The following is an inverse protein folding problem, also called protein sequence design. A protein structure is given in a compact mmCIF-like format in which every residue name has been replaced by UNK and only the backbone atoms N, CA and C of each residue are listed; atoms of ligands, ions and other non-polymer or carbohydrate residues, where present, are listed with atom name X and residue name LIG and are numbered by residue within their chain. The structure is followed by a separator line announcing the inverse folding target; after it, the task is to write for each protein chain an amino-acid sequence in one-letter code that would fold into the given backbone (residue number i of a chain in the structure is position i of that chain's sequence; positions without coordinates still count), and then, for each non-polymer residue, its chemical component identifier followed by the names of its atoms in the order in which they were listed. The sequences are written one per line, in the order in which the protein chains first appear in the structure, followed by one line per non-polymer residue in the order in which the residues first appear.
data_IF_569953886249
#
_entry.id   IF_569953886249
#
_cell.length_a   1.000
_cell.length_b   1.000
_cell.length_c   1.000
_cell.angle_alpha   90.00
_cell.angle_beta   90.00
_cell.angle_gamma   90.00
#
_symmetry.space_group_name_H-M   'P 1'
#
loop_
_entity.id
_entity.type
_entity.pdbx_description
1 polymer ?
#
# COMPACT_ATOMS: atom_id res chain seq x y z
N UNK A 1 -62.83 14.81 14.62
CA UNK A 1 -63.00 14.71 13.03
C UNK A 1 -63.15 16.09 12.73
N UNK A 2 -62.13 16.79 12.06
CA UNK A 2 -60.67 16.01 11.36
C UNK A 2 -60.20 17.02 10.84
N UNK A 3 -58.78 17.34 10.65
CA UNK A 3 -58.24 17.56 9.88
C UNK A 3 -58.16 18.91 8.72
N UNK A 4 -57.17 19.65 8.67
CA UNK A 4 -56.08 19.44 8.12
C UNK A 4 -55.24 20.93 7.74
N UNK A 5 -53.73 21.74 6.94
CA UNK A 5 -52.67 20.72 7.41
C UNK A 5 -51.80 21.90 7.46
N UNK A 6 -50.32 21.52 8.14
CA UNK A 6 -49.44 22.51 7.97
C UNK A 6 -48.15 21.67 7.03
N UNK A 7 -48.11 22.17 5.70
CA UNK A 7 -47.04 21.87 4.88
C UNK A 7 -45.82 22.02 5.35
N UNK A 8 -45.34 21.18 6.27
CA UNK A 8 -43.95 20.81 6.53
C UNK A 8 -43.11 20.65 5.15
N UNK A 9 -42.11 21.73 4.93
CA UNK A 9 -41.11 21.77 3.76
C UNK A 9 -40.16 20.74 5.06
N UNK A 10 -40.25 19.26 4.60
CA UNK A 10 -39.21 18.07 5.17
C UNK A 10 -38.36 17.75 3.87
N UNK A 11 -36.73 18.51 3.65
CA UNK A 11 -35.73 18.31 3.13
C UNK A 11 -35.13 17.07 3.83
N UNK A 12 -35.59 15.90 2.87
CA UNK A 12 -34.34 14.49 4.20
C UNK A 12 -32.78 15.20 3.50
N UNK A 13 -32.35 15.97 4.57
CA UNK A 13 -30.45 16.14 4.37
C UNK A 13 -30.50 14.35 5.07
N UNK A 14 -30.57 13.53 4.45
CA UNK A 14 -29.59 12.42 4.98
C UNK A 14 -28.22 12.72 5.09
N UNK A 15 -28.17 13.35 5.99
CA UNK A 15 -26.23 13.10 6.42
C UNK A 15 -26.17 11.56 6.59
N UNK A 16 -25.19 11.12 5.63
CA UNK A 16 -24.43 9.56 6.36
C UNK A 16 -23.56 10.05 7.45
N UNK A 17 -24.36 9.67 8.46
CA UNK A 17 -23.25 9.00 9.94
C UNK A 17 -22.23 8.53 9.15
N UNK A 18 -20.85 8.68 9.62
CA UNK A 18 -20.02 8.10 9.52
C UNK A 18 -19.85 6.33 10.24
N UNK A 19 -20.44 5.65 9.35
CA UNK A 19 -20.43 4.52 9.83
C UNK A 19 -19.48 3.57 10.52
N UNK A 20 -19.82 3.23 11.82
CA UNK A 20 -18.69 2.90 12.45
C UNK A 20 -17.97 1.56 12.17
N UNK A 21 -16.86 1.46 11.72
CA UNK A 21 -16.14 0.69 10.56
C UNK A 21 -15.52 -0.33 11.70
N UNK A 22 -16.66 -1.16 12.45
CA UNK A 22 -15.94 -2.11 13.68
C UNK A 22 -16.87 -3.73 12.58
N UNK A 23 -17.38 -3.57 12.14
CA UNK A 23 -17.40 -5.28 11.36
C UNK A 23 -17.91 -5.14 9.53
N UNK A 24 -16.95 -5.09 9.20
CA UNK A 24 -16.95 -4.84 7.72
C UNK A 24 -17.16 -6.50 6.59
N UNK A 25 -18.31 -7.48 6.00
CA UNK A 25 -18.84 -7.95 5.45
C UNK A 25 -18.61 -8.00 4.22
N UNK A 26 -18.22 -9.21 3.46
CA UNK A 26 -18.22 -8.71 1.97
C UNK A 26 -19.53 -9.03 1.21
N UNK A 27 -20.46 -9.63 1.94
CA UNK A 27 -22.07 -9.16 1.83
C UNK A 27 -22.54 -7.27 1.71
N UNK A 28 -21.42 -6.60 2.29
CA UNK A 28 -21.79 -5.38 2.44
C UNK A 28 -21.67 -4.70 1.63
N UNK A 29 -20.90 -5.19 0.72
CA UNK A 29 -20.21 -4.74 -0.12
C UNK A 29 -21.18 -4.30 -1.60
N UNK A 30 -21.15 -3.57 -2.44
CA UNK A 30 -21.90 -2.58 -3.48
C UNK A 30 -22.00 -4.40 -4.74
N UNK A 31 -22.97 -4.11 -5.84
CA UNK A 31 -23.09 -5.16 -6.63
C UNK A 31 -22.27 -4.73 -7.85
N UNK A 32 -21.04 -5.42 -8.29
CA UNK A 32 -20.37 -5.67 -9.48
C UNK A 32 -20.60 -6.49 -10.41
N UNK A 33 -20.06 -6.10 -11.63
CA UNK A 33 -20.64 -7.30 -12.31
C UNK A 33 -19.53 -8.23 -12.44
N UNK A 34 -19.65 -9.50 -13.07
CA UNK A 34 -18.83 -10.65 -13.59
C UNK A 34 -17.98 -10.49 -13.86
N UNK A 35 -16.67 -11.27 -13.42
CA UNK A 35 -15.16 -11.18 -13.83
C UNK A 35 -15.52 -11.15 -15.18
N UNK A 36 -14.65 -10.95 -16.48
CA UNK A 36 -14.44 -11.17 -17.54
C UNK A 36 -13.75 -12.39 -17.95
N UNK A 37 -14.10 -13.10 -18.85
CA UNK A 37 -13.25 -14.09 -19.05
C UNK A 37 -11.63 -13.84 -19.53
N UNK A 38 -11.40 -12.77 -19.48
CA UNK A 38 -10.31 -12.48 -20.04
C UNK A 38 -9.05 -12.64 -19.07
N UNK A 39 -9.83 -11.93 -17.53
CA UNK A 39 -9.92 -12.01 -16.67
C UNK A 39 -9.05 -12.89 -15.71
N UNK A 40 -10.18 -14.02 -15.31
CA UNK A 40 -10.34 -15.36 -14.79
C UNK A 40 -9.43 -15.92 -14.12
N UNK A 41 -8.26 -15.77 -14.61
CA UNK A 41 -6.91 -16.63 -14.59
C UNK A 41 -6.15 -15.27 -14.11
N UNK A 42 -6.16 -13.96 -14.13
CA UNK A 42 -5.16 -13.29 -13.09
C UNK A 42 -6.25 -13.13 -11.63
N UNK A 43 -7.52 -13.39 -11.91
CA UNK A 43 -8.73 -13.52 -10.57
C UNK A 43 -8.31 -14.30 -9.77
N UNK A 44 -7.90 -15.51 -10.52
CA UNK A 44 -7.79 -17.00 -9.57
C UNK A 44 -7.58 -16.86 -7.72
N UNK A 45 -6.36 -16.24 -7.60
CA UNK A 45 -5.58 -15.58 -6.23
C UNK A 45 -6.59 -15.17 -5.34
N UNK A 46 -7.12 -13.65 -6.13
CA UNK A 46 -7.69 -13.23 -5.51
C UNK A 46 -9.26 -13.56 -5.19
N UNK A 47 -9.83 -14.52 -6.15
CA UNK A 47 -10.98 -15.17 -5.68
C UNK A 47 -10.61 -15.99 -4.34
N UNK A 48 -9.82 -16.48 -4.15
CA UNK A 48 -9.07 -17.27 -3.21
C UNK A 48 -8.74 -16.98 -1.84
N UNK A 49 -8.82 -15.19 -2.01
CA UNK A 49 -8.11 -14.61 -0.73
C UNK A 49 -9.17 -14.31 -0.54
N UNK A 50 -10.05 -13.39 -1.12
CA UNK A 50 -10.63 -11.99 -0.76
C UNK A 50 -12.22 -12.43 -1.19
N UNK A 51 -12.37 -13.72 -1.85
CA UNK A 51 -13.93 -14.01 -1.64
C UNK A 51 -14.13 -13.49 -3.19
N UNK A 52 -15.22 -14.00 -3.86
CA UNK A 52 -16.29 -13.24 -4.93
C UNK A 52 -16.39 -12.26 -4.91
N UNK A 53 -16.76 -11.83 -4.13
CA UNK A 53 -18.08 -10.15 -4.21
C UNK A 53 -16.70 -8.82 -4.52
N UNK A 54 -15.87 -9.26 -3.35
CA UNK A 54 -14.49 -8.34 -3.56
C UNK A 54 -13.94 -8.47 -4.65
N UNK A 55 -13.92 -9.43 -4.85
CA UNK A 55 -12.90 -9.86 -6.53
C UNK A 55 -13.84 -9.09 -7.71
N UNK A 56 -14.96 -9.20 -7.84
CA UNK A 56 -15.79 -8.79 -8.61
C UNK A 56 -15.76 -7.36 -8.92
N UNK A 57 -15.54 -6.73 -7.35
CA UNK A 57 -15.57 -5.11 -6.98
C UNK A 57 -14.61 -4.81 -7.48
N UNK A 58 -13.13 -5.26 -7.44
CA UNK A 58 -11.85 -5.26 -8.02
C UNK A 58 -11.94 -4.85 -8.97
N UNK A 59 -12.46 -5.88 -10.23
CA UNK A 59 -12.37 -5.92 -11.55
C UNK A 59 -13.36 -4.87 -12.03
N UNK A 60 -14.61 -4.08 -11.10
CA UNK A 60 -15.24 -3.31 -11.74
C UNK A 60 -14.92 -1.92 -12.74
N UNK A 61 -16.08 -1.59 -13.94
CA UNK A 61 -15.82 -0.89 -14.73
C UNK A 61 -15.86 0.64 -13.96
N UNK A 62 -17.34 0.37 -12.59
CA UNK A 62 -17.24 1.48 -11.81
C UNK A 62 -16.13 1.68 -11.05
N UNK A 63 -15.89 3.04 -10.84
CA UNK A 63 -14.67 2.94 -9.47
C UNK A 63 -15.01 3.08 -8.22
N UNK A 64 -16.40 3.41 -8.00
CA UNK A 64 -16.58 3.30 -6.23
C UNK A 64 -16.77 2.05 -5.91
N UNK A 65 -17.42 0.61 -6.63
CA UNK A 65 -16.84 -0.17 -5.72
C UNK A 65 -15.66 -0.81 -5.62
N UNK A 66 -14.59 -0.61 -6.48
CA UNK A 66 -13.24 -0.56 -6.47
C UNK A 66 -12.39 -0.08 -5.31
N UNK A 67 -13.05 1.12 -4.73
CA UNK A 67 -12.68 1.76 -3.57
C UNK A 67 -13.00 1.08 -2.52
N UNK A 68 -14.37 0.38 -2.19
CA UNK A 68 -14.72 -0.32 -1.23
C UNK A 68 -14.08 -1.60 -1.30
N UNK A 69 -14.09 -2.27 -2.50
CA UNK A 69 -13.39 -3.89 -1.79
C UNK A 69 -11.75 -3.43 -1.79
N UNK A 70 -11.02 -2.72 -2.09
CA UNK A 70 -9.69 -1.93 -1.55
C UNK A 70 -9.96 -2.09 -0.16
N UNK A 71 -10.99 -1.12 0.36
CA UNK A 71 -10.97 -0.84 1.87
C UNK A 71 -11.55 -2.14 2.75
N UNK A 72 -12.24 -2.95 1.72
CA UNK A 72 -12.54 -4.30 2.76
C UNK A 72 -11.17 -5.32 2.70
N UNK A 73 -9.77 -5.23 1.69
CA UNK A 73 -9.02 -5.92 1.74
C UNK A 73 -8.42 -5.93 2.88
N UNK A 74 -8.40 -4.08 2.98
CA UNK A 74 -7.42 -3.14 4.23
C UNK A 74 -8.11 -3.80 5.30
N UNK A 75 -9.07 -3.36 5.70
CA UNK A 75 -9.91 -4.14 6.63
C UNK A 75 -9.90 -5.21 7.11
N UNK A 76 -9.53 -6.61 5.86
CA UNK A 76 -8.99 -7.73 6.29
C UNK A 76 -7.60 -8.15 6.53
N UNK A 77 -6.69 -7.06 6.25
CA UNK A 77 -5.47 -7.10 6.94
C UNK A 77 -5.40 -6.65 8.18
N UNK A 78 -5.69 -5.44 8.37
CA UNK A 78 -5.70 -4.69 9.78
C UNK A 78 -6.65 -6.05 10.89
N UNK A 79 -7.73 -6.34 10.48
CA UNK A 79 -8.16 -7.48 11.29
C UNK A 79 -7.71 -8.91 11.51
N UNK A 80 -6.29 -8.85 10.98
CA UNK A 80 -5.80 -10.42 11.26
C UNK A 80 -6.48 -11.48 10.68
N UNK A 81 -7.52 -11.52 9.50
CA UNK A 81 -8.11 -12.49 8.63
C UNK A 81 -7.60 -12.35 7.47
N UNK A 82 -6.59 -11.70 6.81
CA UNK A 82 -5.48 -12.28 6.30
C UNK A 82 -4.28 -11.92 6.89
N UNK A 83 -3.77 -13.26 7.21
CA UNK A 83 -1.84 -12.37 7.70
C UNK A 83 -1.03 -13.14 6.64
N UNK A 84 -0.20 -12.47 6.60
CA UNK A 84 1.36 -12.95 5.91
C UNK A 84 2.44 -13.42 6.87
N UNK A 85 1.76 -14.15 7.64
CA UNK A 85 3.24 -14.87 8.32
C UNK A 85 2.70 -16.47 7.96
N UNK A 86 4.10 -17.29 8.10
CA UNK A 86 4.43 -18.19 7.51
C UNK A 86 3.47 -19.29 8.25
N UNK A 87 2.37 -19.79 7.66
CA UNK A 87 0.83 -20.59 8.48
C UNK A 87 2.23 -22.12 8.47
N UNK A 88 2.05 -22.87 9.78
CA UNK A 88 2.46 -24.27 10.01
C UNK A 88 1.26 -25.19 9.61
N UNK A 89 0.28 -24.79 9.39
CA UNK A 89 -0.96 -25.70 9.16
C UNK A 89 -1.90 -25.18 8.73
N UNK A 90 -2.71 -26.79 7.55
CA UNK A 90 -3.42 -26.36 6.54
C UNK A 90 -4.35 -25.28 6.02
N UNK A 91 -3.98 -23.95 6.28
CA UNK A 91 -5.06 -23.15 5.89
C UNK A 91 -4.99 -23.03 4.44
N UNK A 92 -6.61 -22.54 3.81
CA UNK A 92 -6.96 -22.98 2.47
C UNK A 92 -6.30 -21.48 1.67
N UNK A 93 -5.36 -20.57 2.21
CA UNK A 93 -5.16 -19.74 1.47
C UNK A 93 -3.27 -19.87 2.03
N UNK A 94 -2.28 -20.05 1.08
CA UNK A 94 -1.15 -20.06 1.37
C UNK A 94 -0.60 -18.64 1.15
N UNK A 95 0.47 -18.38 2.14
CA UNK A 95 1.19 -17.03 1.92
C UNK A 95 1.76 -16.65 0.76
N UNK A 96 2.33 -17.63 0.19
CA UNK A 96 2.36 -17.37 -1.81
C UNK A 96 1.19 -16.22 -2.36
N UNK A 97 -0.06 -17.15 -2.48
CA UNK A 97 -0.82 -17.10 -2.91
C UNK A 97 -1.94 -15.77 -2.89
N UNK A 98 -1.74 -15.49 -1.71
CA UNK A 98 -2.01 -14.02 -0.50
C UNK A 98 -1.27 -12.89 -1.44
N UNK A 99 0.48 -13.19 -1.46
CA UNK A 99 1.13 -12.40 -1.78
C UNK A 99 1.20 -11.80 -3.39
N UNK A 100 0.60 -12.91 -3.99
CA UNK A 100 0.38 -12.84 -5.42
C UNK A 100 -0.84 -12.12 -5.77
N UNK A 101 -2.18 -12.36 -4.71
CA UNK A 101 -3.48 -12.16 -5.02
C UNK A 101 -2.97 -10.22 -4.59
N UNK A 102 -2.65 -9.71 -3.55
CA UNK A 102 -1.83 -8.44 -2.96
C UNK A 102 -1.12 -7.57 -4.10
N UNK A 103 -0.37 -8.61 -4.58
CA UNK A 103 0.43 -7.63 -5.76
C UNK A 103 -0.33 -6.80 -6.82
N UNK A 104 -1.01 -7.96 -7.46
CA UNK A 104 -1.86 -8.05 -8.53
C UNK A 104 -2.95 -6.41 -8.42
N UNK A 105 -3.17 -6.99 -6.97
CA UNK A 105 -4.38 -6.31 -6.42
C UNK A 105 -3.66 -4.65 -6.38
N UNK A 106 -2.72 -4.48 -6.11
CA UNK A 106 -1.99 -3.13 -5.59
C UNK A 106 -1.33 -2.77 -6.91
N UNK A 107 -0.97 -3.39 -7.96
CA UNK A 107 -0.52 -3.05 -9.20
C UNK A 107 -1.93 -2.38 -10.46
N UNK A 108 -2.89 -3.15 -9.82
CA UNK A 108 -3.97 -2.36 -10.24
C UNK A 108 -4.73 -0.89 -10.41
N UNK A 109 -4.53 -1.19 -8.69
CA UNK A 109 -4.93 0.15 -7.66
C UNK A 109 -4.33 1.35 -8.69
N UNK A 110 -3.02 1.24 -8.16
CA UNK A 110 -1.95 2.32 -8.43
C UNK A 110 -1.53 2.58 -9.37
N UNK A 111 -2.06 1.91 -10.34
CA UNK A 111 -2.24 2.17 -12.30
C UNK A 111 -3.53 3.04 -12.54
N UNK A 112 -4.30 2.96 -11.81
CA UNK A 112 -5.88 3.48 -11.71
C UNK A 112 -6.24 5.05 -12.03
N UNK A 113 -7.01 5.30 -13.40
CA UNK A 113 -6.92 6.44 -13.73
C UNK A 113 -8.13 7.66 -12.30
N UNK A 114 -8.18 6.79 -11.91
CA UNK A 114 -9.29 7.67 -11.43
C UNK A 114 -8.55 7.90 -9.37
N UNK A 115 -8.36 8.36 -9.52
CA UNK A 115 -7.60 9.34 -8.41
C UNK A 115 -8.02 8.92 -6.97
N UNK A 116 -8.92 8.45 -6.56
CA UNK A 116 -9.80 7.37 -5.44
C UNK A 116 -9.93 6.31 -5.31
N UNK A 117 -9.18 5.53 -6.42
CA UNK A 117 -9.03 4.21 -6.60
C UNK A 117 -7.47 4.48 -6.23
N UNK A 118 -6.44 5.10 -6.54
CA UNK A 118 -5.40 5.47 -6.34
C UNK A 118 -5.03 5.52 -4.99
N UNK A 119 -5.72 6.51 -4.23
CA UNK A 119 -5.56 7.09 -2.85
C UNK A 119 -5.84 5.70 -2.16
N UNK A 120 -7.23 4.71 -2.07
CA UNK A 120 -7.30 3.24 -1.36
C UNK A 120 -6.10 2.29 -1.86
N UNK A 121 -5.85 2.01 -2.97
CA UNK A 121 -4.68 1.27 -2.93
C UNK A 121 -3.30 1.67 -2.25
N UNK A 122 -2.59 2.88 -2.46
CA UNK A 122 -1.83 3.50 -1.32
C UNK A 122 -2.31 3.48 0.45
N UNK A 123 -3.50 3.41 0.12
CA UNK A 123 -3.88 3.01 1.59
C UNK A 123 -3.95 1.61 2.56
N UNK A 124 -4.12 0.73 0.95
CA UNK A 124 -3.80 -0.32 1.18
C UNK A 124 -2.60 -1.24 1.34
N UNK A 125 -1.38 -0.06 0.50
CA UNK A 125 -0.39 -0.52 0.26
C UNK A 125 0.86 -0.16 1.54
N UNK A 126 0.18 0.95 2.17
CA UNK A 126 0.59 1.02 3.65
C UNK A 126 0.64 0.05 4.53
N UNK A 127 -0.67 -0.72 4.70
CA UNK A 127 -1.13 -1.38 5.61
C UNK A 127 -0.89 -2.94 5.38
N UNK A 128 -0.69 -3.21 4.00
CA UNK A 128 -0.15 -4.41 3.69
C UNK A 128 1.58 -4.28 4.25
N UNK A 129 2.30 -3.18 3.97
CA UNK A 129 3.32 -3.01 4.21
C UNK A 129 3.83 -2.83 6.35
N UNK A 130 2.94 -2.47 6.82
CA UNK A 130 3.28 -2.44 8.19
C UNK A 130 2.27 -4.29 8.64
N UNK A 131 2.17 -4.83 7.96
CA UNK A 131 1.10 -6.34 8.22
C UNK A 131 2.62 -7.10 8.24
N UNK A 132 3.49 -6.55 7.27
CA UNK A 132 4.53 -7.40 6.78
C UNK A 132 5.87 -7.39 7.69
N UNK A 133 6.35 -5.91 7.82
CA UNK A 133 6.99 -5.68 8.93
C UNK A 133 7.23 -6.69 10.35
N UNK A 134 5.66 -6.64 10.65
CA UNK A 134 5.50 -7.67 11.68
C UNK A 134 5.68 -9.50 11.36
N UNK A 135 5.08 -9.72 10.16
CA UNK A 135 5.44 -10.87 10.00
C UNK A 135 6.83 -11.49 9.29
N UNK A 136 7.82 -10.95 8.94
CA UNK A 136 9.51 -11.26 8.67
C UNK A 136 9.90 -11.81 10.00
N UNK A 137 10.25 -13.04 9.38
CA UNK A 137 11.22 -13.39 10.23
C UNK A 137 12.43 -14.38 9.51
N UNK A 138 12.79 -14.02 8.29
CA UNK A 138 14.05 -14.46 7.64
C UNK A 138 14.17 -13.29 6.87
N UNK A 139 15.76 -13.57 6.41
CA UNK A 139 15.70 -12.71 4.64
C UNK A 139 15.26 -13.61 3.38
N UNK A 140 14.37 -14.31 3.76
CA UNK A 140 13.90 -14.94 2.28
C UNK A 140 12.59 -14.11 2.80
N UNK A 141 11.87 -13.75 3.79
CA UNK A 141 10.86 -12.85 3.69
C UNK A 141 11.26 -11.60 3.15
N UNK A 142 12.35 -10.87 3.72
CA UNK A 142 12.76 -9.59 2.98
C UNK A 142 12.55 -9.28 1.72
N UNK A 143 12.93 -11.11 0.98
CA UNK A 143 13.19 -10.81 -0.87
C UNK A 143 11.75 -10.47 -0.72
N UNK A 144 11.00 -11.75 -0.40
CA UNK A 144 9.46 -11.80 -0.92
C UNK A 144 8.61 -9.97 -0.90
N UNK A 145 8.86 -9.72 0.28
CA UNK A 145 8.66 -8.07 0.39
C UNK A 145 9.03 -7.33 -0.38
N UNK A 146 10.60 -7.18 -1.22
CA UNK A 146 10.72 -6.33 -2.14
C UNK A 146 10.13 -6.92 -3.25
N UNK A 147 10.47 -8.10 -3.81
CA UNK A 147 9.91 -8.13 -5.15
C UNK A 147 8.46 -7.82 -4.69
N UNK A 148 7.20 -7.99 -3.96
CA UNK A 148 6.07 -7.71 -3.90
C UNK A 148 6.15 -5.83 -4.26
N UNK A 149 6.92 -5.25 -3.57
CA UNK A 149 7.19 -3.84 -3.65
C UNK A 149 7.69 -3.10 -4.77
N UNK A 150 8.78 -3.74 -4.98
CA UNK A 150 9.98 -3.01 -6.05
C UNK A 150 9.00 -2.72 -7.47
N UNK A 151 7.85 -3.30 -8.19
CA UNK A 151 7.15 -2.94 -9.17
C UNK A 151 5.92 -1.94 -8.82
N UNK A 152 6.07 -1.73 -7.71
CA UNK A 152 5.05 -0.36 -7.07
C UNK A 152 5.25 0.88 -7.20
N UNK A 153 7.23 0.92 -6.94
CA UNK A 153 7.53 2.10 -6.78
C UNK A 153 7.36 3.21 -8.07
N UNK A 154 8.02 2.42 -9.02
CA UNK A 154 7.64 3.45 -10.19
C UNK A 154 6.69 4.41 -10.51
N UNK A 155 5.18 3.74 -10.38
CA UNK A 155 4.09 3.88 -10.02
C UNK A 155 3.95 5.18 -9.22
N UNK A 156 4.30 4.92 -7.68
CA UNK A 156 4.23 5.84 -6.80
C UNK A 156 5.38 7.26 -7.33
N UNK A 157 6.06 7.29 -7.71
CA UNK A 157 6.58 8.40 -8.10
C UNK A 157 6.16 8.77 -9.07
N UNK A 158 5.70 7.66 -10.33
CA UNK A 158 4.86 9.11 -11.55
C UNK A 158 3.60 9.61 -10.82
N UNK A 159 3.14 9.34 -9.27
CA UNK A 159 1.90 10.20 -8.88
C UNK A 159 2.97 11.50 -7.64
N UNK A 160 4.19 11.00 -7.02
CA UNK A 160 4.99 12.23 -6.38
C UNK A 160 5.33 13.78 -7.24
N UNK A 161 5.13 13.44 -8.62
CA UNK A 161 5.13 14.44 -9.58
C UNK A 161 3.76 14.94 -10.19
N UNK A 162 2.75 14.98 -9.78
CA UNK A 162 0.85 14.92 -10.01
C UNK A 162 0.94 16.41 -9.91
N UNK A 163 0.17 17.06 -10.81
CA UNK A 163 0.34 18.57 -10.32
C UNK A 163 -1.17 19.10 -9.07
N UNK A 164 -1.57 18.24 -9.00
CA UNK A 164 -2.31 17.97 -7.41
C UNK A 164 -1.67 17.79 -6.16
N UNK A 165 -1.43 18.54 -5.65
CA UNK A 165 -0.66 18.40 -4.13
C UNK A 165 -1.18 17.58 -3.05
N UNK A 166 -2.73 16.98 -3.25
CA UNK A 166 -3.23 15.67 -2.17
C UNK A 166 -2.56 14.80 -2.80
N UNK A 167 -2.49 14.46 -4.36
CA UNK A 167 -2.03 13.40 -4.64
C UNK A 167 -0.02 13.00 -4.31
N UNK A 168 0.43 13.80 -4.24
CA UNK A 168 1.67 14.06 -4.21
C UNK A 168 2.03 14.25 -2.86
N UNK A 169 1.11 14.33 -2.17
CA UNK A 169 1.91 14.39 -0.37
C UNK A 169 1.10 12.90 0.05
N UNK A 170 -0.20 12.72 -0.26
CA UNK A 170 -0.85 11.51 -0.30
C UNK A 170 0.52 10.10 -0.63
N UNK A 171 0.97 10.10 -1.70
CA UNK A 171 2.16 9.23 -1.74
C UNK A 171 3.41 9.38 -1.03
N UNK A 172 3.84 11.04 -0.91
CA UNK A 172 5.18 10.85 0.02
C UNK A 172 5.03 10.63 0.99
N UNK A 173 3.61 10.53 2.06
CA UNK A 173 3.07 9.97 3.54
C UNK A 173 3.26 9.03 3.41
N UNK A 174 3.10 7.45 1.95
CA UNK A 174 3.23 6.81 1.71
C UNK A 174 4.49 5.88 1.49
N UNK A 175 5.68 6.54 0.86
CA UNK A 175 7.11 6.52 0.59
C UNK A 175 7.70 6.84 1.97
N UNK A 176 7.23 7.75 3.04
CA UNK A 176 7.92 7.75 4.34
C UNK A 176 6.99 7.01 5.00
N UNK A 177 6.15 6.10 5.21
CA UNK A 177 5.67 4.86 6.02
C UNK A 177 6.68 3.84 5.66
N UNK A 178 6.94 3.72 4.35
CA UNK A 178 7.12 2.59 4.07
C UNK A 178 8.72 2.34 4.22
N UNK A 179 9.51 3.25 4.24
CA UNK A 179 10.55 3.68 4.59
C UNK A 179 10.78 3.25 6.30
N UNK A 180 10.06 3.53 7.34
CA UNK A 180 9.65 3.21 8.41
C UNK A 180 9.85 1.94 8.69
N UNK A 181 9.45 0.83 7.86
CA UNK A 181 9.18 -0.31 8.24
C UNK A 181 10.30 -1.59 7.41
N UNK A 182 11.19 -0.65 8.83
CA UNK A 182 12.64 -1.12 9.00
C UNK A 182 12.84 -3.04 9.05
N UNK A 183 12.11 -3.97 9.40
CA UNK A 183 12.46 -5.37 9.31
C UNK A 183 12.43 -5.79 7.79
N UNK A 184 11.49 -4.72 6.83
CA UNK A 184 11.57 -5.32 5.98
C UNK A 184 10.99 -4.51 4.66
N UNK A 185 11.71 -3.43 4.84
CA UNK A 185 11.76 -2.04 3.24
C UNK A 185 13.03 -1.59 3.83
N UNK A 186 12.65 -0.76 5.14
CA UNK A 186 13.81 0.23 5.54
C UNK A 186 13.85 1.64 4.01
N UNK A 187 14.60 2.84 4.67
CA UNK A 187 14.84 3.87 3.85
C UNK A 187 16.03 3.64 2.50
N UNK A 188 16.89 2.42 3.13
CA UNK A 188 17.80 2.29 2.15
C UNK A 188 17.64 1.50 0.74
N UNK A 189 16.69 0.41 0.94
CA UNK A 189 16.15 -0.15 -0.36
C UNK A 189 15.10 0.75 -1.09
N UNK A 190 14.35 1.50 -0.39
CA UNK A 190 13.72 2.48 -1.36
C UNK A 190 14.23 3.90 -1.74
N UNK A 191 15.22 4.38 -1.28
CA UNK A 191 16.53 4.77 -2.03
C UNK A 191 17.09 4.29 -2.89
N UNK A 192 17.38 3.12 -3.26
CA UNK A 192 18.02 2.45 -4.04
C UNK A 192 17.07 2.01 -5.05
N UNK A 193 15.96 2.33 -4.97
CA UNK A 193 14.64 1.28 -5.95
C UNK A 193 14.31 2.93 -6.73
N UNK A 194 14.16 4.32 -5.74
CA UNK A 194 13.69 5.50 -6.44
C UNK A 194 15.32 5.66 -7.67
N UNK A 195 16.23 5.38 -7.36
CA UNK A 195 17.46 6.11 -7.61
C UNK A 195 17.20 5.19 -9.20
N UNK A 196 17.12 3.77 -8.99
CA UNK A 196 17.23 2.74 -9.92
C UNK A 196 16.17 3.40 -10.97
N UNK A 197 14.78 3.75 -10.72
CA UNK A 197 13.37 4.32 -11.53
C UNK A 197 14.19 5.07 -12.91
N UNK A 198 15.10 5.97 -12.35
CA UNK A 198 15.55 7.41 -13.31
C UNK A 198 16.69 7.02 -14.00
N UNK A 199 17.22 5.89 -13.90
CA UNK A 199 18.79 5.65 -14.46
C UNK A 199 18.39 5.43 -15.63
N UNK A 200 17.78 5.19 -17.06
CA UNK A 200 17.75 4.91 -17.84
C UNK A 200 16.86 6.61 -18.65
N UNK A 201 16.20 6.99 -17.59
CA UNK A 201 15.61 8.25 -18.02
C UNK A 201 16.17 9.53 -18.47
N UNK A 202 16.18 10.06 -19.48
CA UNK A 202 16.86 11.52 -20.24
C UNK A 202 16.14 12.17 -18.87
N UNK A 203 17.19 13.04 -18.49
CA UNK A 203 16.91 14.34 -17.47
C UNK A 203 15.54 15.03 -17.81
N UNK A 204 15.59 15.61 -19.16
CA UNK A 204 14.70 16.10 -19.74
C UNK A 204 13.28 15.45 -19.99
N UNK A 205 12.98 14.18 -20.03
CA UNK A 205 11.66 14.27 -19.90
C UNK A 205 11.09 14.19 -18.48
N UNK A 206 11.97 14.05 -17.34
CA UNK A 206 11.34 14.45 -15.98
C UNK A 206 11.22 15.83 -15.52
N UNK A 207 9.75 15.84 -15.10
CA UNK A 207 9.19 16.80 -14.93
C UNK A 207 9.74 17.85 -13.57
N UNK A 208 10.44 18.74 -13.27
CA UNK A 208 10.79 19.98 -12.28
C UNK A 208 10.00 19.61 -11.04
N UNK A 209 8.62 19.24 -11.22
CA UNK A 209 7.86 18.65 -9.84
C UNK A 209 8.29 17.62 -9.39
N UNK A 210 8.27 16.61 -10.20
CA UNK A 210 8.75 15.34 -9.92
C UNK A 210 10.11 15.50 -9.17
N UNK A 211 11.40 15.86 -9.61
CA UNK A 211 12.39 16.16 -9.32
C UNK A 211 12.49 16.93 -8.22
N UNK A 212 11.75 17.62 -7.88
CA UNK A 212 11.90 18.57 -6.47
C UNK A 212 11.28 17.85 -5.56
N UNK A 213 10.29 16.83 -5.82
CA UNK A 213 9.65 16.60 -4.61
C UNK A 213 10.47 15.35 -4.66
N UNK A 214 10.86 14.41 -5.27
CA UNK A 214 12.17 13.55 -5.19
C UNK A 214 13.25 13.57 -4.12
N UNK A 215 13.68 15.27 -4.46
CA UNK A 215 14.97 15.34 -3.80
C UNK A 215 14.43 15.88 -2.49
N UNK A 216 13.20 16.30 -2.22
CA UNK A 216 12.73 16.66 -1.03
C UNK A 216 12.21 15.41 -0.04
N UNK A 217 12.16 14.76 -0.71
CA UNK A 217 11.59 13.16 0.07
C UNK A 217 12.76 12.57 0.66
N UNK A 218 13.98 12.69 -0.54
CA UNK A 218 15.79 11.85 0.17
C UNK A 218 16.30 12.74 0.71
N UNK A 219 15.78 13.85 0.81
CA UNK A 219 16.01 14.91 1.82
C UNK A 219 15.45 14.64 3.68
N UNK A 220 14.05 14.47 3.15
CA UNK A 220 13.30 13.92 4.73
C UNK A 220 13.88 12.22 5.17
N UNK A 221 13.87 11.40 4.11
CA UNK A 221 14.74 10.07 4.89
C UNK A 221 16.13 10.01 4.98
N UNK A 222 17.06 11.42 4.81
CA UNK A 222 18.47 11.47 5.23
C UNK A 222 18.38 12.33 6.51
N UNK A 223 17.52 12.97 6.75
CA UNK A 223 16.99 14.01 8.26
C UNK A 223 16.37 12.93 9.30
N UNK A 224 15.35 12.27 9.01
CA UNK A 224 14.97 10.76 9.32
C UNK A 224 15.77 9.98 10.58
N UNK A 225 16.70 9.52 9.09
CA UNK A 225 17.19 7.91 9.32
C UNK A 225 18.70 8.33 9.73
N UNK A 226 18.80 9.13 9.42
CA UNK A 226 20.87 9.75 9.23
C UNK A 226 21.22 9.40 8.28
N UNK A 227 22.30 9.43 8.39
CA UNK A 227 23.67 9.07 6.69
C UNK A 227 24.61 7.66 7.68
N UNK A 228 24.77 6.34 7.21
CA UNK A 228 25.57 5.54 7.65
C UNK A 228 27.16 5.64 6.90
N UNK A 229 27.66 6.56 7.22
CA UNK A 229 29.23 6.55 6.89
C UNK A 229 29.74 5.21 6.57
N UNK A 230 29.79 4.22 5.86
CA UNK A 230 30.79 2.77 5.51
C UNK A 230 32.04 3.06 6.28
N UNK A 231 32.34 3.66 7.62
CA UNK A 231 33.44 3.47 7.85
C UNK A 231 34.26 2.06 7.35
N UNK A 232 34.90 1.77 6.69
CA UNK A 232 35.81 0.61 5.99
C UNK A 232 37.10 0.85 7.20
N UNK A 233 36.90 0.95 8.40
CA UNK A 233 37.55 0.84 9.81
C UNK A 233 38.12 -0.72 10.31
N UNK A 234 38.76 -0.99 9.71
CA UNK A 234 40.12 -1.68 10.70
C UNK A 234 39.39 -2.74 11.52
N UNK A 235 39.40 -3.67 11.52
CA UNK A 235 39.57 -4.95 12.31
C UNK A 235 40.82 -4.66 13.01
N UNK A 236 41.44 -3.90 14.37
CA UNK A 236 42.41 -3.59 14.93
C UNK A 236 42.64 -3.01 16.38
N UNK A 237 41.47 -4.25 17.55
CA UNK A 237 41.79 -3.68 18.75
C UNK A 237 42.49 -4.58 19.08
N UNK A 238 43.78 -3.89 19.81
CA UNK A 238 44.85 -4.19 20.92
C UNK A 238 43.93 -3.56 22.35
N UNK A 239 44.15 -4.37 23.47
CA UNK A 239 43.11 -4.18 24.78
C UNK A 239 43.75 -2.86 25.42
N UNK A 240 43.26 -2.14 26.12
CA UNK A 240 44.06 -1.20 27.23
C UNK A 240 44.28 -2.33 28.37
N UNK A 241 44.78 -2.37 29.18
CA UNK A 241 45.53 -2.62 30.10
C UNK A 241 45.43 -1.98 30.98
N UNK A 242 44.62 -1.48 31.85
CA UNK A 242 45.44 -0.28 32.61
C UNK A 242 46.08 -0.84 33.95
N UNK A 243 47.31 -0.96 34.54
CA UNK A 243 48.07 -1.07 35.59
C UNK A 243 47.81 -0.06 36.46
N UNK A 244 47.43 -0.04 37.40
CA UNK A 244 47.86 1.25 38.43
C UNK A 244 48.69 1.20 39.42
N UNK A 245 49.42 2.18 39.89
CA UNK A 245 50.58 1.70 40.94
C UNK A 245 50.50 2.16 42.49
#
# INVERSE_FOLDING_TARGET
MGNGDTALFDVPTGALSPRSKTSQREDDLPYAEPIQDQQKDIAADMLTCFGEKATRCLFSYAWAPRVEALSFVQYLIQTRHLTFEKQRESTTVTQRVLVNAIQTTLMQALQDRVNSVFEAGVSLLMEVSIAFDGAVASPSDVTVVHDLIRPLIPRLLVKLGDSKSRLHVTTEDALLLLSRQSACIGPAFLLEEMIACDRNSSPQTLSATYLTNKMALMSKLMLEFGIQENSTGEKGSPQRSYAVP
#
